data_IF_009458451406
#
_entry.id   IF_009458451406
#
_cell.length_a   1.000
_cell.length_b   1.000
_cell.length_c   1.000
_cell.angle_alpha   90.00
_cell.angle_beta   90.00
_cell.angle_gamma   90.00
#
_symmetry.space_group_name_H-M   'P 1'
#
loop_
_entity.id
_entity.type
_entity.pdbx_description
1 polymer ?
#
# COMPACT_ATOMS: atom_id res chain seq x y z
N UNK A 1 -20.68 -9.71 32.49
CA UNK A 1 -19.48 -9.10 31.02
C UNK A 1 -20.19 -10.18 30.06
N UNK A 2 -20.96 -9.69 29.02
CA UNK A 2 -21.51 -10.57 28.06
C UNK A 2 -20.64 -10.74 26.76
N UNK A 3 -20.75 -12.29 26.66
CA UNK A 3 -20.02 -13.23 26.11
C UNK A 3 -20.00 -12.55 24.49
N UNK A 4 -18.88 -12.30 23.66
CA UNK A 4 -19.32 -11.85 22.40
C UNK A 4 -19.08 -13.28 21.42
N UNK A 5 -20.38 -13.30 20.68
CA UNK A 5 -20.44 -14.49 19.50
C UNK A 5 -18.45 -14.41 18.90
N UNK A 6 -18.29 -15.55 18.66
CA UNK A 6 -16.91 -15.55 17.48
C UNK A 6 -16.87 -14.77 16.58
N UNK A 7 -17.95 -14.45 15.70
CA UNK A 7 -18.48 -13.54 14.71
C UNK A 7 -17.99 -11.93 15.44
N UNK A 8 -18.67 -11.55 16.27
CA UNK A 8 -18.54 -10.27 16.46
C UNK A 8 -17.28 -10.26 17.46
N UNK A 9 -16.62 -11.18 18.27
CA UNK A 9 -15.15 -11.06 18.91
C UNK A 9 -13.91 -10.78 17.46
N UNK A 10 -14.26 -11.66 16.26
CA UNK A 10 -13.71 -11.68 15.24
C UNK A 10 -13.54 -10.68 14.97
N UNK A 11 -14.51 -9.47 13.88
CA UNK A 11 -15.33 -8.15 13.75
C UNK A 11 -14.39 -7.54 14.66
N UNK A 12 -14.48 -7.08 15.85
CA UNK A 12 -13.95 -6.37 16.63
C UNK A 12 -12.66 -6.45 17.30
N UNK A 13 -11.77 -7.30 16.64
CA UNK A 13 -10.21 -8.13 16.71
C UNK A 13 -9.60 -7.26 15.42
N UNK A 14 -10.35 -7.66 14.53
CA UNK A 14 -10.14 -6.77 12.93
C UNK A 14 -10.04 -4.95 12.79
N UNK A 15 -10.91 -4.83 13.55
CA UNK A 15 -11.37 -3.20 14.31
C UNK A 15 -10.02 -3.03 14.52
N UNK A 16 -9.72 -3.67 15.95
CA UNK A 16 -8.70 -3.07 17.08
C UNK A 16 -7.34 -2.85 16.03
N UNK A 17 -6.92 -4.22 15.60
CA UNK A 17 -5.81 -4.39 15.43
C UNK A 17 -5.13 -3.18 14.04
N UNK A 18 -6.46 -3.18 13.11
CA UNK A 18 -6.28 -2.38 12.35
C UNK A 18 -6.43 -0.67 12.39
N UNK A 19 -6.80 -0.78 13.34
CA UNK A 19 -6.76 0.84 14.25
C UNK A 19 -4.93 0.86 15.05
N UNK A 20 -5.07 -0.05 15.41
CA UNK A 20 -3.28 -0.45 15.97
C UNK A 20 -2.20 -0.28 14.73
N UNK A 21 -2.27 -0.79 13.69
CA UNK A 21 -1.68 -0.65 12.27
C UNK A 21 -1.78 0.39 12.38
N UNK A 22 -2.92 1.44 11.58
CA UNK A 22 -2.83 2.67 11.18
C UNK A 22 -1.90 4.01 12.51
N UNK A 23 -2.34 3.38 13.93
CA UNK A 23 -1.16 4.30 14.33
C UNK A 23 0.17 4.13 14.39
N UNK A 24 0.40 3.25 14.20
CA UNK A 24 2.55 2.24 14.15
C UNK A 24 2.39 2.93 12.76
N UNK A 25 2.43 2.16 11.20
CA UNK A 25 2.71 2.50 10.19
C UNK A 25 2.34 3.62 9.20
N UNK A 26 1.10 4.30 9.58
CA UNK A 26 0.34 5.21 8.74
C UNK A 26 0.41 6.81 9.65
N UNK A 27 0.84 6.93 10.77
CA UNK A 27 0.68 7.99 11.80
C UNK A 27 1.67 7.91 12.98
N UNK A 28 2.81 7.10 12.44
CA UNK A 28 4.24 7.03 13.85
C UNK A 28 3.92 7.40 14.93
N UNK A 29 2.41 7.02 15.72
CA UNK A 29 2.08 7.12 16.96
C UNK A 29 1.86 5.39 17.72
N UNK A 30 2.20 4.82 18.09
CA UNK A 30 1.68 3.65 18.46
C UNK A 30 1.38 3.99 19.55
N UNK A 31 -0.02 3.25 20.09
CA UNK A 31 -0.90 3.45 21.03
C UNK A 31 -0.57 1.97 22.23
N UNK A 32 -0.23 0.76 21.36
CA UNK A 32 -0.32 -0.73 22.25
C UNK A 32 1.37 -0.83 21.92
N UNK A 33 2.00 -2.20 23.11
CA UNK A 33 3.08 -2.79 22.65
C UNK A 33 3.08 -3.75 21.56
N UNK A 34 3.88 -4.01 20.97
CA UNK A 34 3.99 -5.06 20.50
C UNK A 34 3.86 -6.58 20.55
N UNK A 35 3.72 -6.49 22.09
CA UNK A 35 3.16 -7.83 22.40
C UNK A 35 1.99 -7.92 23.08
N UNK A 36 1.44 -6.77 23.19
CA UNK A 36 -0.21 -6.51 23.33
C UNK A 36 -1.19 -7.04 21.80
N UNK A 37 -0.22 -6.24 20.91
CA UNK A 37 -0.40 -6.39 19.49
C UNK A 37 -0.54 -7.65 18.91
N UNK A 38 0.28 -8.60 19.44
CA UNK A 38 0.81 -9.67 19.10
C UNK A 38 -0.32 -10.27 19.84
N UNK A 39 -0.95 -10.71 21.18
CA UNK A 39 -2.01 -11.34 21.58
C UNK A 39 -3.27 -10.88 20.50
N UNK A 40 -3.79 -9.55 20.36
CA UNK A 40 -4.70 -9.49 19.45
C UNK A 40 -4.88 -10.27 18.31
N UNK A 41 -3.43 -9.94 17.63
CA UNK A 41 -3.45 -10.99 16.55
C UNK A 41 -3.46 -12.73 16.41
N UNK A 42 -2.98 -13.09 17.79
CA UNK A 42 -2.90 -14.50 17.95
C UNK A 42 -4.19 -15.20 18.04
N UNK A 43 -4.99 -14.07 18.96
CA UNK A 43 -6.16 -14.60 19.20
C UNK A 43 -7.69 -14.14 17.84
N UNK A 44 -7.05 -13.54 17.12
CA UNK A 44 -7.87 -13.32 15.81
C UNK A 44 -7.30 -14.62 15.24
N UNK A 45 -6.18 -15.16 14.71
CA UNK A 45 -5.69 -16.27 14.41
C UNK A 45 -6.14 -17.72 14.72
N UNK A 46 -6.85 -17.69 16.44
CA UNK A 46 -7.18 -18.70 17.10
C UNK A 46 -8.70 -19.00 16.38
N UNK A 47 -9.13 -17.78 16.60
CA UNK A 47 -10.56 -17.67 16.15
C UNK A 47 -10.90 -18.40 14.73
N UNK A 48 -10.36 -17.73 14.15
CA UNK A 48 -10.15 -18.00 12.30
C UNK A 48 -9.87 -19.67 12.10
N UNK A 49 -8.69 -19.89 12.82
CA UNK A 49 -8.78 -21.54 13.06
C UNK A 49 -9.85 -22.27 13.25
N UNK A 50 -10.82 -21.97 14.31
CA UNK A 50 -11.67 -22.66 14.89
C UNK A 50 -12.48 -22.86 13.79
N UNK A 51 -13.29 -21.44 13.47
CA UNK A 51 -14.49 -20.87 12.45
C UNK A 51 -14.00 -19.95 11.13
N UNK A 52 -13.48 -21.42 10.33
CA UNK A 52 -12.69 -20.47 8.98
C UNK A 52 -14.09 -19.99 8.01
N UNK A 53 -15.48 -20.16 8.20
CA UNK A 53 -15.71 -19.18 7.50
C UNK A 53 -16.10 -17.66 8.08
N UNK A 54 -15.31 -17.20 9.07
CA UNK A 54 -14.91 -15.97 9.85
C UNK A 54 -13.68 -15.34 9.12
N UNK A 55 -13.32 -16.03 8.30
CA UNK A 55 -11.86 -15.40 7.68
C UNK A 55 -12.47 -14.38 5.84
N UNK A 56 -11.96 -13.53 6.36
CA UNK A 56 -12.16 -12.46 5.21
C UNK A 56 -11.00 -11.91 4.56
N UNK A 57 -11.10 -11.57 3.65
CA UNK A 57 -9.93 -11.63 2.66
C UNK A 57 -9.26 -10.25 3.29
N UNK A 58 -9.82 -9.19 4.03
CA UNK A 58 -9.49 -7.76 4.60
C UNK A 58 -8.88 -8.35 5.84
N UNK A 59 -8.58 -9.70 6.15
CA UNK A 59 -8.31 -9.77 7.51
C UNK A 59 -6.56 -9.42 7.65
N UNK A 60 -6.51 -8.88 8.84
CA UNK A 60 -4.95 -8.80 8.92
C UNK A 60 -4.62 -9.38 9.04
N UNK A 61 -4.58 -11.06 9.44
CA UNK A 61 -4.11 -12.99 9.56
C UNK A 61 -3.79 -12.82 7.45
N UNK A 62 -4.37 -12.63 7.19
CA UNK A 62 -3.95 -12.37 5.38
C UNK A 62 -2.72 -12.09 4.95
N UNK A 63 -2.51 -11.28 5.68
CA UNK A 63 -0.84 -10.65 5.18
C UNK A 63 -0.08 -11.24 4.92
N UNK A 64 -0.21 -12.73 5.92
CA UNK A 64 0.87 -13.38 5.37
C UNK A 64 1.18 -14.00 3.87
N UNK A 65 2.41 -13.78 3.43
CA UNK A 65 2.61 -14.08 1.83
C UNK A 65 2.23 -15.11 1.06
N UNK A 66 1.33 -15.42 0.59
CA UNK A 66 1.02 -16.69 0.12
C UNK A 66 2.82 -17.52 -0.50
N UNK A 67 2.17 -18.84 -1.11
CA UNK A 67 2.98 -19.73 -1.38
C UNK A 67 3.73 -19.22 -2.67
N UNK A 68 5.44 -18.80 -3.16
CA UNK A 68 5.77 -18.50 -4.48
C UNK A 68 5.20 -18.67 -5.45
N UNK A 69 5.11 -17.91 -6.60
CA UNK A 69 4.58 -18.22 -7.67
C UNK A 69 5.57 -18.38 -8.80
N UNK A 70 5.41 -18.79 -9.28
CA UNK A 70 6.47 -19.35 -10.41
C UNK A 70 6.48 -18.24 -11.56
N UNK A 71 5.45 -17.94 -11.71
CA UNK A 71 5.09 -16.11 -12.73
C UNK A 71 4.18 -15.38 -12.32
N UNK A 72 4.82 -14.16 -12.77
CA UNK A 72 3.08 -13.23 -12.62
C UNK A 72 2.45 -12.79 -13.87
N UNK A 73 1.02 -12.90 -13.51
CA UNK A 73 0.19 -12.56 -14.46
C UNK A 73 0.29 -11.20 -15.47
N UNK A 74 0.07 -11.09 -16.71
CA UNK A 74 0.62 -9.72 -16.77
C UNK A 74 -1.41 -9.19 -16.53
N UNK A 75 -0.94 -7.38 -16.66
CA UNK A 75 -2.16 -6.59 -16.32
C UNK A 75 -2.61 -5.51 -17.01
N UNK A 76 -3.65 -5.14 -17.44
CA UNK A 76 -3.40 -4.10 -18.58
C UNK A 76 -4.15 -2.85 -17.80
N UNK A 77 -3.28 -1.77 -17.83
CA UNK A 77 -3.36 -0.43 -16.68
C UNK A 77 -5.16 0.02 -17.56
N UNK A 78 -6.32 0.55 -16.52
CA UNK A 78 -7.26 1.19 -17.30
C UNK A 78 -7.00 2.19 -17.27
N UNK A 79 -5.67 3.05 -17.31
CA UNK A 79 -5.37 4.49 -17.44
C UNK A 79 -3.52 4.41 -17.99
N UNK A 80 -3.10 4.52 -18.74
CA UNK A 80 -1.32 4.48 -18.98
C UNK A 80 -1.00 5.12 -17.73
N UNK A 81 0.11 4.48 -17.04
CA UNK A 81 1.24 4.85 -16.15
C UNK A 81 2.20 5.56 -16.93
N UNK A 82 2.15 7.02 -16.83
CA UNK A 82 2.99 7.98 -17.42
C UNK A 82 4.89 7.65 -16.61
N UNK A 83 5.74 8.09 -17.69
CA UNK A 83 6.91 8.40 -16.78
C UNK A 83 6.86 9.68 -16.81
N UNK A 84 8.00 10.60 -15.85
CA UNK A 84 8.01 11.84 -15.79
C UNK A 84 9.73 12.79 -17.01
N UNK A 85 9.22 13.55 -17.38
CA UNK A 85 10.55 13.95 -17.94
C UNK A 85 11.72 14.60 -16.70
N UNK A 86 12.74 14.79 -17.35
CA UNK A 86 13.45 14.94 -16.37
C UNK A 86 14.19 16.72 -16.50
N UNK A 87 14.62 17.64 -15.11
CA UNK A 87 15.35 18.36 -15.36
C UNK A 87 16.15 17.96 -14.64
N UNK A 88 17.90 18.38 -15.06
CA UNK A 88 19.62 18.59 -14.57
C UNK A 88 19.87 19.70 -14.02
N UNK A 89 19.22 21.11 -14.35
CA UNK A 89 19.42 22.39 -13.37
C UNK A 89 18.47 23.03 -13.32
N UNK A 90 18.78 24.47 -12.62
CA UNK A 90 17.54 25.42 -12.89
C UNK A 90 17.02 25.92 -14.04
N UNK A 91 18.04 26.52 -15.07
CA UNK A 91 17.45 27.04 -15.81
C UNK A 91 16.17 26.24 -16.88
N UNK A 92 16.65 24.64 -16.76
CA UNK A 92 15.85 23.93 -17.72
C UNK A 92 14.58 23.45 -16.74
N UNK A 93 14.59 23.65 -15.69
CA UNK A 93 13.48 24.11 -15.05
C UNK A 93 12.83 25.43 -15.07
N UNK A 94 13.42 26.37 -15.37
CA UNK A 94 12.90 27.45 -15.06
C UNK A 94 12.21 28.11 -17.26
N UNK A 95 12.76 27.07 -17.80
CA UNK A 95 12.67 26.69 -19.24
C UNK A 95 10.77 25.82 -19.38
N UNK A 96 10.82 24.14 -18.36
CA UNK A 96 9.68 24.17 -18.25
C UNK A 96 8.46 24.91 -17.62
N UNK A 97 8.86 25.83 -16.71
CA UNK A 97 7.71 26.71 -16.62
C UNK A 97 7.62 27.65 -17.14
N UNK A 98 8.42 28.38 -18.27
CA UNK A 98 7.83 29.46 -19.21
C UNK A 98 6.44 28.99 -20.10
N UNK A 99 7.22 27.56 -20.44
CA UNK A 99 6.63 26.70 -21.51
C UNK A 99 5.10 26.28 -21.08
N UNK A 100 4.89 25.75 -20.03
CA UNK A 100 3.71 25.70 -19.20
C UNK A 100 2.88 27.41 -19.33
N UNK A 101 3.45 28.22 -18.79
CA UNK A 101 2.83 29.04 -18.88
C UNK A 101 2.04 29.99 -20.12
N UNK A 102 2.99 30.39 -20.67
CA UNK A 102 3.20 30.29 -21.98
C UNK A 102 1.41 29.70 -22.99
N UNK A 103 2.15 28.09 -22.43
CA UNK A 103 0.25 27.37 -23.09
C UNK A 103 -0.26 27.18 -22.76
N UNK A 104 -0.81 27.86 -21.05
CA UNK A 104 -2.45 27.82 -20.44
C UNK A 104 -2.62 29.32 -20.46
N UNK A 105 -1.54 30.40 -20.95
CA UNK A 105 -2.02 31.73 -20.90
C UNK A 105 -1.58 32.69 -19.63
N UNK A 106 -1.15 32.17 -19.25
CA UNK A 106 -1.08 32.55 -17.70
C UNK A 106 -0.26 33.24 -16.95
N UNK A 107 0.12 34.39 -15.75
CA UNK A 107 1.23 34.71 -15.39
C UNK A 107 2.29 33.69 -14.57
N UNK A 108 1.50 33.02 -13.69
CA UNK A 108 1.91 32.16 -12.80
C UNK A 108 1.11 30.90 -12.83
N UNK A 109 2.25 30.27 -12.26
CA UNK A 109 1.47 28.61 -12.08
C UNK A 109 1.85 28.46 -10.68
N UNK A 110 0.91 27.32 -10.10
CA UNK A 110 0.66 26.70 -8.45
C UNK A 110 1.30 25.48 -8.87
N UNK A 111 1.95 25.14 -8.10
CA UNK A 111 2.74 23.95 -8.35
C UNK A 111 2.87 22.79 -6.80
N UNK A 112 2.56 22.06 -6.66
CA UNK A 112 2.86 20.86 -5.63
C UNK A 112 4.14 20.07 -5.93
N UNK A 113 5.51 20.95 -5.09
CA UNK A 113 6.30 19.65 -4.68
C UNK A 113 6.92 18.86 -4.12
N UNK A 114 6.72 17.16 -4.47
CA UNK A 114 7.21 16.15 -4.02
C UNK A 114 8.47 15.74 -3.93
N UNK A 115 8.93 15.08 -2.89
CA UNK A 115 10.16 14.30 -3.02
C UNK A 115 10.10 13.22 -4.15
N UNK A 116 10.73 12.57 -5.42
CA UNK A 116 11.23 12.19 -5.87
C UNK A 116 11.22 10.60 -5.38
N UNK A 117 10.77 9.97 -5.11
CA UNK A 117 11.14 8.85 -4.69
C UNK A 117 11.85 7.12 -5.09
N UNK A 118 13.00 6.52 -5.02
CA UNK A 118 13.94 5.96 -5.90
C UNK A 118 13.09 4.74 -5.21
N UNK A 119 12.37 4.23 -6.05
CA UNK A 119 11.75 2.62 -5.77
C UNK A 119 11.15 2.44 -6.85
N UNK A 120 10.27 1.60 -7.10
CA UNK A 120 8.59 0.57 -7.96
C UNK A 120 7.60 1.17 -7.92
N UNK A 121 6.95 2.16 -9.31
CA UNK A 121 6.39 2.42 -9.28
C UNK A 121 5.08 1.22 -9.42
N UNK A 122 3.72 1.34 -8.39
CA UNK A 122 3.14 0.44 -8.25
C UNK A 122 1.52 1.67 -8.94
N UNK A 123 0.71 0.40 -9.29
CA UNK A 123 -1.03 0.92 -8.60
C UNK A 123 -1.63 -0.24 -8.34
N UNK A 124 -2.41 0.41 -7.11
CA UNK A 124 -3.37 -0.42 -6.41
C UNK A 124 -4.89 -0.05 -6.89
N UNK A 125 -5.96 -1.20 -7.20
CA UNK A 125 -7.27 -0.71 -7.19
C UNK A 125 -7.97 -1.23 -5.76
N UNK A 126 -8.95 -0.08 -5.37
CA UNK A 126 -9.70 -0.34 -4.37
C UNK A 126 -11.34 -0.38 -5.12
N UNK A 127 -11.92 -1.66 -4.67
CA UNK A 127 -13.20 -1.70 -5.24
C UNK A 127 -14.24 -1.64 -3.26
N UNK A 128 -15.35 -1.09 -3.24
CA UNK A 128 -15.99 -0.89 -2.13
C UNK A 128 -14.75 -0.53 -1.17
N UNK A 129 -13.72 0.18 -1.11
CA UNK A 129 -12.89 0.35 -0.28
C UNK A 129 -11.65 -1.03 0.74
N UNK A 130 -12.45 -1.76 -0.63
CA UNK A 130 -11.13 -3.05 -0.06
C UNK A 130 -10.29 -3.33 -1.63
N UNK A 131 -8.93 -3.17 -1.15
CA UNK A 131 -7.64 -3.57 -2.16
C UNK A 131 -8.36 -5.09 -2.86
N UNK A 132 -8.60 -4.53 -4.03
CA UNK A 132 -8.60 -6.02 -4.83
C UNK A 132 -7.47 -6.27 -5.81
N UNK A 133 -6.79 -5.09 -6.43
CA UNK A 133 -5.63 -5.90 -7.57
C UNK A 133 -4.38 -4.74 -7.01
N UNK A 134 -2.94 -5.23 -7.24
CA UNK A 134 -2.25 -4.50 -7.43
C UNK A 134 -0.91 -5.10 -8.61
N UNK A 135 -0.71 -3.99 -9.47
CA UNK A 135 0.16 -3.72 -10.39
C UNK A 135 1.25 -2.96 -10.75
N UNK A 136 2.67 -3.91 -10.98
CA UNK A 136 4.00 -3.02 -11.43
C UNK A 136 3.45 -1.85 -12.70
N UNK A 137 4.35 -0.94 -12.80
CA UNK A 137 3.61 -0.15 -13.94
C UNK A 137 4.22 -0.99 -15.27
N UNK A 138 5.42 -1.34 -15.24
CA UNK A 138 5.93 -2.39 -16.14
C UNK A 138 6.12 -1.46 -17.23
N UNK A 139 5.53 -1.34 -18.64
CA UNK A 139 5.82 -0.55 -19.43
C UNK A 139 5.18 0.49 -20.12
N UNK A 140 4.22 0.88 -19.31
CA UNK A 140 3.21 1.87 -18.53
C UNK A 140 1.44 1.58 -19.35
N UNK A 141 1.66 0.67 -19.70
CA UNK A 141 0.25 0.26 -20.64
C UNK A 141 0.26 -1.41 -19.90
N UNK A 142 0.64 -1.68 -19.82
CA UNK A 142 0.41 -2.92 -19.07
C UNK A 142 2.11 -3.47 -18.09
N UNK A 143 1.66 -4.57 -16.88
CA UNK A 143 2.91 -4.50 -15.67
C UNK A 143 2.00 -5.89 -15.10
N UNK A 144 3.27 -6.06 -13.78
CA UNK A 144 2.33 -7.61 -12.96
C UNK A 144 1.72 -7.47 -12.12
N UNK A 145 0.86 -8.67 -11.78
CA UNK A 145 0.05 -8.93 -10.88
C UNK A 145 1.03 -8.93 -10.01
N UNK A 146 0.97 -8.24 -8.63
CA UNK A 146 1.51 -7.78 -7.85
C UNK A 146 1.09 -7.76 -6.35
N UNK A 147 -0.27 -8.27 -6.37
CA UNK A 147 -1.23 -8.25 -5.35
C UNK A 147 -1.53 -8.34 -4.35
N UNK A 148 -0.88 -10.23 -4.19
CA UNK A 148 0.02 -10.87 -2.89
C UNK A 148 0.82 -10.41 -1.86
N UNK A 149 2.09 -9.64 -2.68
CA UNK A 149 3.11 -9.23 -2.57
C UNK A 149 2.88 -7.98 -1.62
N UNK A 150 2.32 -7.43 -2.20
CA UNK A 150 1.59 -5.85 -1.88
C UNK A 150 0.67 -5.89 -0.25
N UNK A 151 0.06 -6.97 -0.73
CA UNK A 151 -1.01 -7.50 0.60
C UNK A 151 0.26 -7.26 2.13
N UNK A 152 1.10 -7.65 1.81
CA UNK A 152 2.23 -8.07 2.80
C UNK A 152 2.76 -6.78 3.32
N UNK A 153 2.94 -5.50 2.32
CA UNK A 153 3.56 -4.38 3.10
C UNK A 153 2.17 -3.52 4.16
N UNK A 154 2.92 -3.69 5.17
CA UNK A 154 1.53 -3.13 6.19
C UNK A 154 1.55 -1.41 6.25
N UNK A 155 2.03 -0.29 5.66
CA UNK A 155 1.62 0.75 5.61
C UNK A 155 0.24 0.96 4.44
N UNK A 156 0.27 -0.05 3.49
CA UNK A 156 -0.75 -0.48 2.53
C UNK A 156 -1.72 -0.83 3.47
N UNK A 157 -3.37 -0.40 3.27
CA UNK A 157 -4.37 -0.81 3.68
C UNK A 157 -5.50 -1.65 2.88
N UNK A 158 -5.39 -2.97 3.84
CA UNK A 158 -6.43 -4.04 3.16
C UNK A 158 -7.57 -3.65 2.82
N UNK A 159 -7.71 -2.58 3.58
CA UNK A 159 -9.29 -2.09 3.97
C UNK A 159 -8.99 -0.55 4.05
N UNK A 160 -10.12 0.29 3.87
CA UNK A 160 -9.48 1.83 3.74
C UNK A 160 -10.58 2.18 4.72
N UNK A 161 -10.08 3.17 5.87
CA UNK A 161 -10.69 3.80 6.83
C UNK A 161 -11.48 5.33 6.67
N UNK A 162 -12.50 5.35 7.12
CA UNK A 162 -13.34 6.94 6.59
C UNK A 162 -14.70 6.34 5.76
N UNK A 163 -14.86 7.56 4.93
CA UNK A 163 -16.20 7.04 4.12
C UNK A 163 -15.77 8.12 3.22
N UNK A 164 -16.74 8.15 1.53
CA UNK A 164 -16.48 9.12 0.98
C UNK A 164 -15.67 9.18 -0.80
N UNK A 165 -15.09 7.96 -0.32
CA UNK A 165 -14.25 7.14 -1.94
C UNK A 165 -15.22 6.89 -3.00
N UNK A 166 -14.96 6.97 -3.74
CA UNK A 166 -15.36 6.26 -5.14
C UNK A 166 -15.64 4.33 -5.07
N UNK A 167 -16.89 4.06 -5.54
CA UNK A 167 -17.39 2.67 -6.01
C UNK A 167 -16.26 1.78 -6.21
N UNK A 168 -15.27 2.45 -7.25
CA UNK A 168 -13.86 1.92 -7.27
C UNK A 168 -13.15 2.90 -7.95
N UNK A 169 -11.38 2.77 -7.57
CA UNK A 169 -10.55 3.93 -7.54
C UNK A 169 -9.25 3.55 -7.69
N UNK A 170 -8.57 3.78 -8.70
CA UNK A 170 -6.95 3.47 -8.46
C UNK A 170 -5.96 4.71 -7.56
N UNK A 171 -5.42 4.46 -6.85
CA UNK A 171 -4.06 4.91 -6.31
C UNK A 171 -2.49 4.42 -6.84
N UNK A 172 -2.01 5.59 -6.89
CA UNK A 172 -0.68 5.03 -7.71
C UNK A 172 0.30 5.73 -6.59
N UNK A 173 1.45 5.47 -6.44
CA UNK A 173 2.21 5.38 -5.98
C UNK A 173 3.76 4.75 -5.86
N UNK A 174 4.47 4.69 -5.02
CA UNK A 174 6.11 4.18 -5.07
C UNK A 174 6.44 3.06 -3.91
N UNK A 175 6.60 2.19 -4.52
CA UNK A 175 7.36 0.80 -3.09
C UNK A 175 8.45 1.35 -3.07
N UNK A 176 9.06 1.35 -2.23
CA UNK A 176 11.04 1.88 -2.03
C UNK A 176 11.51 0.44 -0.23
N UNK A 177 12.48 0.80 -0.30
CA UNK A 177 12.84 0.08 1.00
C UNK A 177 13.55 1.12 1.38
N UNK A 178 13.37 1.58 2.53
CA UNK A 178 14.25 2.30 3.47
C UNK A 178 15.97 1.64 3.70
N UNK A 179 16.71 2.99 3.66
CA UNK A 179 17.96 2.70 3.86
C UNK A 179 18.49 1.84 4.38
N UNK A 180 17.85 1.56 5.88
CA UNK A 180 17.80 0.61 7.09
C UNK A 180 17.60 -0.93 6.50
N UNK A 181 16.40 -0.64 6.06
CA UNK A 181 15.95 -2.30 5.24
C UNK A 181 16.90 -3.02 4.54
N UNK A 182 17.45 -2.19 3.25
CA UNK A 182 18.12 -2.21 2.50
C UNK A 182 19.96 -2.60 3.68
N UNK A 183 20.31 -2.22 4.09
CA UNK A 183 21.44 -2.53 4.74
C UNK A 183 21.35 -4.17 5.45
N UNK A 184 20.51 -3.84 6.38
CA UNK A 184 20.03 -5.40 6.65
C UNK A 184 19.95 -6.29 5.88
N UNK A 185 19.02 -6.44 5.03
CA UNK A 185 19.04 -7.52 3.51
C UNK A 185 20.18 -7.25 3.28
N UNK A 186 20.99 -6.69 2.50
CA UNK A 186 22.49 -7.07 2.19
C UNK A 186 23.46 -7.78 3.40
N UNK A 187 23.33 -7.51 4.48
CA UNK A 187 23.87 -7.99 5.50
C UNK A 187 23.43 -9.64 5.96
N UNK A 188 22.42 -9.81 5.49
CA UNK A 188 21.94 -11.06 5.83
C UNK A 188 22.37 -12.10 4.10
N UNK A 189 22.60 -11.34 2.99
CA UNK A 189 22.89 -11.94 1.91
C UNK A 189 24.57 -12.22 1.71
N UNK A 190 25.20 -11.53 2.76
CA UNK A 190 26.79 -11.46 2.91
C UNK A 190 27.25 -12.69 4.11
N UNK A 191 25.74 -12.73 4.44
CA UNK A 191 25.97 -14.30 5.56
C UNK A 191 26.32 -15.58 4.78
N UNK A 192 25.83 -15.41 4.08
CA UNK A 192 25.15 -17.02 2.79
C UNK A 192 26.30 -16.71 1.44
#
# INVERSE_FOLDING_TARGET
>A
MTVLSPEARAAKLRDLIEHHNRQYYQLDAPLISDAEYDALLRELQDLESQYPTLVTADSPTQRVGAAPVDTFEPVVHEVPMLSLDNAFDDEELADFDRRLRERLSVDEVEYVAEPKLDGLAVSLIYENGLLVRAATRGDGYSGENITANVRTIRDIPLKLHGAGWPLRFEVRGEVFMTRLGFQRLNARAEEH
#
